data_IF_107529791051
#
_entry.id   IF_107529791051
#
_cell.length_a   1.000
_cell.length_b   1.000
_cell.length_c   1.000
_cell.angle_alpha   90.00
_cell.angle_beta   90.00
_cell.angle_gamma   90.00
#
_symmetry.space_group_name_H-M   'P 1'
#
loop_
_entity.id
_entity.type
_entity.pdbx_description
1 polymer ?
#
# COMPACT_ATOMS: atom_id res chain seq x y z
N UNK A 1 7.70 17.05 47.03
CA UNK A 1 8.01 16.88 45.02
C UNK A 1 6.60 16.49 44.44
N UNK A 2 5.64 16.99 44.23
CA UNK A 2 3.82 16.60 43.80
C UNK A 2 4.59 16.74 42.55
N UNK A 3 4.49 14.95 42.04
CA UNK A 3 5.01 14.83 40.92
C UNK A 3 3.46 14.98 39.84
N UNK A 4 3.34 15.79 38.86
CA UNK A 4 2.64 16.52 37.77
C UNK A 4 2.05 15.34 37.35
N UNK A 5 0.26 15.19 37.80
CA UNK A 5 -0.57 14.29 37.69
C UNK A 5 -1.16 13.98 35.77
N UNK A 6 -0.47 14.78 34.65
CA UNK A 6 -0.70 15.04 33.96
C UNK A 6 0.48 14.10 32.97
N UNK A 7 1.73 14.29 34.09
CA UNK A 7 2.90 13.66 32.61
C UNK A 7 2.63 12.06 32.58
N UNK A 8 1.86 11.32 32.82
CA UNK A 8 1.29 10.02 31.60
C UNK A 8 0.52 10.17 30.38
N UNK A 9 0.03 10.82 30.92
CA UNK A 9 -1.24 11.28 29.70
C UNK A 9 -0.64 11.97 28.21
N UNK A 10 0.45 12.86 28.96
CA UNK A 10 1.59 13.40 27.85
C UNK A 10 2.13 12.88 27.31
N UNK A 11 2.90 11.66 27.82
CA UNK A 11 4.06 10.41 27.41
C UNK A 11 3.14 9.63 26.77
N UNK A 12 1.92 8.88 27.03
CA UNK A 12 1.01 8.21 26.11
C UNK A 12 0.62 8.64 24.94
N UNK A 13 0.17 10.00 24.65
CA UNK A 13 -0.16 10.64 23.64
C UNK A 13 0.81 10.69 22.65
N UNK A 14 2.14 11.13 23.45
CA UNK A 14 3.07 11.75 22.34
C UNK A 14 3.66 10.61 21.60
N UNK A 15 4.05 9.58 22.25
CA UNK A 15 4.37 8.11 21.93
C UNK A 15 3.15 7.90 20.88
N UNK A 16 2.22 6.82 21.30
CA UNK A 16 1.27 6.62 20.36
C UNK A 16 0.88 7.47 19.32
N UNK A 17 1.18 9.02 19.01
CA UNK A 17 1.45 9.97 17.93
C UNK A 17 2.55 9.46 16.84
N UNK A 18 3.58 9.63 17.79
CA UNK A 18 5.18 9.14 17.06
C UNK A 18 4.59 7.37 16.43
N UNK A 19 4.28 6.26 16.81
CA UNK A 19 3.75 4.81 16.66
C UNK A 19 2.99 5.33 15.27
N UNK A 20 2.01 6.03 15.57
CA UNK A 20 0.70 5.92 14.03
C UNK A 20 1.45 6.98 13.23
N UNK A 21 2.12 7.94 13.42
CA UNK A 21 3.11 8.57 12.40
C UNK A 21 3.97 7.41 11.59
N UNK A 22 4.95 6.97 12.31
CA UNK A 22 6.17 5.96 11.56
C UNK A 22 5.30 4.44 10.48
N UNK A 23 4.09 4.10 11.24
CA UNK A 23 3.41 2.57 10.91
C UNK A 23 2.55 3.59 9.51
N UNK A 24 1.83 4.51 9.38
CA UNK A 24 1.39 5.78 8.58
C UNK A 24 2.21 6.04 7.68
N UNK A 25 3.30 6.19 7.44
CA UNK A 25 4.57 6.53 6.89
C UNK A 25 4.75 5.36 5.92
N UNK A 26 5.43 4.52 7.02
CA UNK A 26 5.39 3.46 6.26
C UNK A 26 4.18 2.29 5.42
N UNK A 27 2.92 2.19 5.59
CA UNK A 27 1.78 2.01 4.86
C UNK A 27 1.96 2.97 3.44
N UNK A 28 1.89 4.16 4.10
CA UNK A 28 1.99 5.51 2.80
C UNK A 28 2.89 5.17 1.93
N UNK A 29 3.90 4.97 2.08
CA UNK A 29 4.85 4.44 1.17
C UNK A 29 4.61 3.33 0.60
N UNK A 30 4.39 2.37 1.28
CA UNK A 30 3.96 0.89 0.55
C UNK A 30 2.62 1.09 -0.53
N UNK A 31 1.47 1.84 -0.25
CA UNK A 31 0.51 1.89 -1.31
C UNK A 31 1.02 2.71 -2.52
N UNK A 32 2.26 3.81 -2.11
CA UNK A 32 2.31 4.68 -3.31
C UNK A 32 3.02 3.67 -4.08
N UNK A 33 4.55 2.80 -3.84
CA UNK A 33 5.20 1.78 -4.65
C UNK A 33 4.15 1.38 -5.08
N UNK A 34 3.16 0.98 -4.89
CA UNK A 34 2.13 -0.33 -5.49
C UNK A 34 1.67 0.34 -6.56
N UNK A 35 0.68 1.60 -6.14
CA UNK A 35 0.10 3.03 -7.37
C UNK A 35 1.37 2.75 -8.58
N UNK A 36 2.26 3.02 -8.26
CA UNK A 36 3.70 3.51 -8.95
C UNK A 36 3.72 1.86 -10.20
N UNK A 37 3.60 1.05 -9.41
CA UNK A 37 4.04 -0.19 -10.35
C UNK A 37 2.72 -0.48 -11.28
N UNK A 38 1.86 -0.68 -10.49
CA UNK A 38 0.48 -0.67 -11.46
C UNK A 38 0.61 0.91 -12.53
N UNK A 39 0.84 1.61 -12.46
CA UNK A 39 0.63 2.73 -13.22
C UNK A 39 1.55 2.46 -14.38
N UNK A 40 3.07 2.33 -13.70
CA UNK A 40 4.15 1.82 -14.91
C UNK A 40 3.46 0.62 -15.62
N UNK A 41 3.13 -0.79 -15.31
CA UNK A 41 2.55 -1.56 -16.25
C UNK A 41 1.03 -1.34 -17.08
N UNK A 42 0.44 -0.45 -16.37
CA UNK A 42 -0.36 0.37 -17.23
C UNK A 42 0.21 1.48 -18.52
N UNK A 43 0.30 1.55 -18.33
CA UNK A 43 1.57 2.52 -19.28
C UNK A 43 2.40 2.01 -20.54
N UNK A 44 3.15 0.94 -20.25
CA UNK A 44 3.58 -0.50 -20.89
C UNK A 44 2.37 -0.69 -22.21
N UNK A 45 1.06 -1.05 -20.91
CA UNK A 45 0.41 -1.95 -21.80
C UNK A 45 -0.45 -0.67 -22.99
N UNK A 46 -0.43 0.28 -22.69
CA UNK A 46 -0.78 1.53 -23.69
C UNK A 46 0.08 1.58 -24.64
N UNK A 47 0.93 2.04 -24.47
CA UNK A 47 2.21 1.95 -25.87
C UNK A 47 2.45 0.57 -26.35
N UNK A 48 2.40 -0.52 -25.94
CA UNK A 48 2.19 -1.38 -26.34
C UNK A 48 0.98 -1.63 -27.57
N UNK A 49 -0.65 -1.60 -26.68
CA UNK A 49 -1.40 -1.31 -27.85
C UNK A 49 -1.65 -0.09 -28.61
N UNK A 50 -0.68 1.07 -29.22
CA UNK A 50 -0.51 1.55 -29.69
C UNK A 50 0.48 1.08 -30.83
N UNK A 51 1.54 0.45 -29.70
CA UNK A 51 2.31 -0.28 -31.53
C UNK A 51 1.88 -1.07 -32.36
N UNK A 52 0.76 -1.85 -31.52
CA UNK A 52 0.46 -2.99 -32.10
C UNK A 52 -0.79 -2.41 -33.40
N UNK A 53 -1.50 -1.35 -32.73
CA UNK A 53 -2.64 -0.64 -33.76
C UNK A 53 -1.99 0.13 -35.26
N UNK A 54 -0.20 0.34 -34.77
CA UNK A 54 0.29 0.82 -35.85
C UNK A 54 1.05 -0.54 -37.14
N UNK A 55 1.40 -1.17 -36.00
CA UNK A 55 1.43 -2.39 -36.97
C UNK A 55 0.38 -3.20 -38.04
N UNK A 56 -0.67 -3.21 -37.61
CA UNK A 56 -1.96 -3.67 -37.93
C UNK A 56 -2.18 -3.12 -39.20
N UNK A 57 -2.23 -1.30 -38.88
CA UNK A 57 -2.38 -0.18 -40.01
C UNK A 57 -1.56 -0.15 -41.03
N UNK A 58 0.03 -1.12 -40.10
CA UNK A 58 1.08 -1.19 -42.02
C UNK A 58 0.42 -2.84 -42.63
N UNK A 59 -0.01 -3.35 -41.92
CA UNK A 59 -0.33 -5.10 -42.58
C UNK A 59 -1.67 -4.65 -43.73
N UNK A 60 -2.61 -3.47 -43.27
CA UNK A 60 -3.74 -2.96 -43.99
C UNK A 60 -3.27 -2.47 -45.54
N UNK A 61 -2.44 -1.52 -45.93
CA UNK A 61 -1.60 -1.21 -47.24
C UNK A 61 -1.71 -2.12 -48.42
N UNK A 62 -2.26 -1.78 -49.12
CA UNK A 62 -2.42 -2.35 -50.57
C UNK A 62 -1.03 -2.53 -50.75
N UNK A 63 -0.98 -4.02 -51.27
CA UNK A 63 0.12 -5.24 -51.39
C UNK A 63 0.75 -4.41 -52.50
N UNK A 64 1.90 -4.19 -52.66
CA UNK A 64 2.96 -4.41 -53.88
C UNK A 64 3.72 -5.55 -53.76
N UNK A 65 4.66 -5.76 -55.01
CA UNK A 65 4.96 -6.92 -55.78
C UNK A 65 6.13 -7.18 -54.53
N UNK A 66 6.59 -6.43 -53.77
CA UNK A 66 7.74 -6.64 -53.02
C UNK A 66 7.35 -7.36 -51.48
N UNK A 67 6.48 -7.22 -50.68
CA UNK A 67 5.71 -7.73 -49.71
C UNK A 67 5.94 -9.42 -49.08
N UNK A 68 6.09 -9.96 -49.41
CA UNK A 68 6.27 -11.46 -48.72
C UNK A 68 7.13 -11.24 -47.56
N UNK A 69 8.45 -11.15 -47.46
CA UNK A 69 9.21 -11.32 -46.44
C UNK A 69 8.98 -10.05 -45.47
N UNK A 70 8.52 -8.60 -45.60
CA UNK A 70 8.26 -7.82 -44.59
C UNK A 70 6.71 -7.86 -43.95
N UNK A 71 6.06 -8.61 -44.95
CA UNK A 71 4.73 -8.70 -44.57
C UNK A 71 4.85 -10.17 -43.29
N UNK A 72 5.39 -10.60 -43.32
CA UNK A 72 5.92 -12.39 -42.42
C UNK A 72 6.67 -11.34 -41.22
N UNK A 73 7.50 -10.39 -41.34
CA UNK A 73 7.63 -9.68 -40.11
C UNK A 73 6.69 -8.68 -39.35
N UNK A 74 6.10 -8.21 -39.96
CA UNK A 74 4.68 -7.67 -39.57
C UNK A 74 3.76 -8.40 -38.75
N UNK A 75 3.76 -9.27 -39.14
CA UNK A 75 2.70 -10.78 -38.51
C UNK A 75 3.26 -11.33 -37.58
N UNK A 76 4.82 -11.09 -37.54
CA UNK A 76 5.64 -11.64 -36.47
C UNK A 76 5.51 -10.71 -35.37
N UNK A 77 5.98 -9.58 -35.53
CA UNK A 77 5.75 -8.60 -34.65
C UNK A 77 4.47 -8.21 -33.53
N UNK A 78 3.06 -8.43 -34.75
CA UNK A 78 1.86 -8.37 -33.87
C UNK A 78 1.37 -9.49 -33.60
N UNK A 79 2.26 -10.46 -33.69
CA UNK A 79 2.45 -12.11 -32.63
C UNK A 79 2.43 -11.75 -31.11
N UNK A 80 3.62 -11.03 -31.64
CA UNK A 80 4.71 -10.77 -29.92
C UNK A 80 3.94 -9.44 -29.37
N UNK A 81 3.66 -8.80 -29.45
CA UNK A 81 3.07 -7.36 -29.29
C UNK A 81 1.40 -7.96 -28.56
N UNK A 82 0.42 -9.12 -28.89
CA UNK A 82 -0.69 -9.73 -28.85
C UNK A 82 -0.17 -10.27 -27.55
N UNK A 83 0.79 -11.25 -27.53
CA UNK A 83 1.14 -12.25 -26.36
C UNK A 83 1.71 -11.11 -24.99
N UNK A 84 2.40 -10.07 -25.40
CA UNK A 84 3.20 -8.79 -24.37
C UNK A 84 1.98 -8.05 -23.69
N UNK A 85 1.09 -7.85 -24.72
CA UNK A 85 -0.28 -7.28 -24.10
C UNK A 85 -1.15 -8.12 -23.34
N UNK A 86 -1.21 -9.21 -23.58
CA UNK A 86 -2.09 -10.21 -22.83
C UNK A 86 -1.32 -10.95 -21.46
N UNK A 87 0.04 -10.57 -21.40
CA UNK A 87 0.92 -11.27 -20.54
C UNK A 87 0.24 -9.66 -19.62
N UNK A 88 0.91 -8.49 -19.79
CA UNK A 88 0.24 -7.03 -19.02
C UNK A 88 -0.96 -7.19 -18.88
N UNK A 89 -1.92 -7.63 -19.22
CA UNK A 89 -3.28 -7.51 -18.86
C UNK A 89 -3.61 -8.51 -17.94
N UNK A 90 -2.92 -9.50 -17.99
CA UNK A 90 -3.15 -10.84 -16.87
C UNK A 90 -2.35 -10.28 -15.56
N UNK A 91 -1.37 -9.68 -15.41
CA UNK A 91 -0.82 -9.10 -14.68
C UNK A 91 -1.34 -8.18 -14.08
N UNK A 92 -1.45 -7.09 -14.50
CA UNK A 92 -2.30 -6.05 -14.34
C UNK A 92 -4.10 -6.11 -13.52
N UNK A 93 -4.26 -7.61 -14.10
CA UNK A 93 -5.82 -7.94 -13.36
C UNK A 93 -5.41 -8.54 -12.08
N UNK A 94 -4.44 -9.15 -11.87
CA UNK A 94 -4.19 -9.69 -10.63
C UNK A 94 -3.21 -8.99 -9.81
N UNK A 95 -3.03 -7.54 -9.88
CA UNK A 95 -2.61 -6.67 -9.16
C UNK A 95 -3.76 -6.42 -8.31
N UNK A 96 -3.62 -7.07 -6.72
CA UNK A 96 -4.01 -6.83 -6.15
C UNK A 96 -3.34 -5.90 -4.60
N UNK A 97 -4.27 -5.26 -4.18
CA UNK A 97 -3.58 -4.78 -2.79
C UNK A 97 -2.97 -5.39 -1.26
N UNK A 98 -2.48 -5.27 -0.85
CA UNK A 98 -2.12 -6.58 0.28
C UNK A 98 -2.70 -6.41 1.57
N UNK A 99 -3.56 -7.49 1.17
CA UNK A 99 -5.02 -8.17 2.31
C UNK A 99 -4.99 -6.97 3.72
N UNK A 100 -3.88 -7.04 4.21
CA UNK A 100 -3.85 -6.65 5.56
C UNK A 100 -3.68 -5.00 5.35
N UNK A 101 -3.79 -4.66 4.65
CA UNK A 101 -4.01 -2.68 4.32
C UNK A 101 -5.07 -2.57 5.32
N UNK A 102 -6.00 -2.71 4.92
CA UNK A 102 -7.71 -2.55 5.20
C UNK A 102 -7.25 -3.23 7.21
N UNK A 103 -6.85 -4.14 7.24
CA UNK A 103 -6.45 -4.37 9.01
C UNK A 103 -5.67 -3.28 9.43
N UNK A 104 -4.74 -2.60 8.86
CA UNK A 104 -4.07 -1.24 9.31
C UNK A 104 -5.09 -0.39 9.61
N UNK A 105 -5.72 0.14 8.85
CA UNK A 105 -6.38 0.96 9.37
C UNK A 105 -8.22 0.73 10.08
N UNK A 106 -8.13 -0.20 10.54
CA UNK A 106 -8.89 -0.61 11.48
C UNK A 106 -8.26 -0.99 13.10
N UNK A 107 -6.68 -1.22 13.17
CA UNK A 107 -5.88 -1.09 14.37
C UNK A 107 -5.80 0.48 14.26
N UNK A 108 -5.30 1.10 13.39
CA UNK A 108 -4.74 2.49 13.62
C UNK A 108 -5.80 3.46 14.40
N UNK A 109 -6.80 3.59 13.66
CA UNK A 109 -8.03 4.63 13.61
C UNK A 109 -8.34 4.30 14.99
N UNK A 110 -8.90 3.56 16.37
CA UNK A 110 -9.03 3.39 17.32
C UNK A 110 -7.81 3.53 18.35
N UNK A 111 -6.52 2.95 18.07
CA UNK A 111 -5.05 3.32 18.57
C UNK A 111 -4.74 4.87 18.72
N UNK A 112 -5.42 5.63 17.49
CA UNK A 112 -5.49 6.96 17.74
C UNK A 112 -6.30 7.57 18.48
N UNK A 113 -7.46 7.30 18.38
CA UNK A 113 -8.30 8.01 19.15
C UNK A 113 -8.49 7.82 20.70
N UNK A 114 -8.09 6.67 20.96
CA UNK A 114 -8.43 6.12 21.84
C UNK A 114 -6.98 6.78 23.02
N UNK A 115 -5.82 6.29 22.13
CA UNK A 115 -4.70 6.49 22.88
C UNK A 115 -3.84 8.28 22.50
N UNK A 116 -4.38 8.77 21.85
CA UNK A 116 -3.84 10.46 21.72
C UNK A 116 -5.06 11.77 22.17
N UNK A 117 -6.42 11.27 21.17
CA UNK A 117 -7.55 11.81 21.39
C UNK A 117 -7.83 12.12 22.96
N UNK A 118 -8.40 11.03 23.13
CA UNK A 118 -8.61 10.72 24.63
C UNK A 118 -7.65 10.91 25.82
N UNK A 119 -6.33 11.06 25.55
CA UNK A 119 -5.14 11.76 26.68
C UNK A 119 -5.48 13.42 26.74
N UNK A 120 -5.59 13.64 25.37
CA UNK A 120 -5.76 15.07 25.26
C UNK A 120 -6.50 15.32 25.72
N UNK A 121 -8.09 15.47 25.63
CA UNK A 121 -8.72 15.80 26.23
C UNK A 121 -9.14 15.40 27.44
N UNK A 122 -8.37 14.60 28.17
CA UNK A 122 -8.51 14.45 29.76
C UNK A 122 -7.81 15.24 30.69
N UNK A 123 -6.58 15.48 29.31
CA UNK A 123 -5.83 16.87 30.46
C UNK A 123 -6.55 18.06 29.79
N UNK A 124 -7.11 18.27 29.19
CA UNK A 124 -7.85 19.60 28.81
C UNK A 124 -9.28 19.65 30.29
N UNK A 125 -9.67 18.99 30.50
CA UNK A 125 -11.17 18.59 31.31
C UNK A 125 -9.94 18.70 33.07
N UNK A 126 -9.05 18.43 33.21
CA UNK A 126 -8.28 18.60 34.33
C UNK A 126 -8.73 17.00 35.27
N UNK A 127 -9.49 16.13 34.14
CA UNK A 127 -9.87 14.54 35.11
C UNK A 127 -8.75 13.23 35.36
N UNK A 128 -8.44 14.00 35.93
CA UNK A 128 -7.26 12.87 36.82
C UNK A 128 -7.37 12.00 37.57
N UNK A 129 -8.84 11.17 37.53
CA UNK A 129 -8.89 9.64 38.21
C UNK A 129 -8.33 8.20 37.87
N UNK A 130 -7.83 7.81 39.29
CA UNK A 130 -6.96 7.15 39.18
C UNK A 130 -7.32 5.37 37.95
N UNK A 131 -8.32 5.07 38.11
CA UNK A 131 -9.34 4.10 37.04
C UNK A 131 -8.87 4.45 35.76
N UNK A 132 -9.13 6.06 35.61
CA UNK A 132 -8.85 6.69 34.19
C UNK A 132 -7.65 6.25 33.62
N UNK A 133 -6.51 6.42 34.33
CA UNK A 133 -4.95 6.11 33.87
C UNK A 133 -5.02 4.92 33.81
N UNK A 134 -5.29 3.62 34.88
CA UNK A 134 -5.42 2.51 34.72
C UNK A 134 -6.26 1.82 33.11
N UNK A 135 -6.91 2.49 32.71
CA UNK A 135 -8.00 2.15 32.07
C UNK A 135 -6.78 2.47 30.12
N UNK A 136 -6.31 3.76 30.55
CA UNK A 136 -5.44 4.53 29.92
C UNK A 136 -4.39 3.67 29.50
N UNK A 137 -3.79 3.38 30.51
CA UNK A 137 -2.40 2.79 30.30
C UNK A 137 -2.64 0.82 29.62
N UNK A 138 -3.68 0.35 30.13
CA UNK A 138 -4.27 -1.06 29.42
C UNK A 138 -4.99 -0.52 28.41
N UNK A 139 -5.10 0.56 27.76
CA UNK A 139 -5.41 0.24 26.22
C UNK A 139 -4.61 1.08 25.73
N UNK A 140 -3.47 1.30 25.69
CA UNK A 140 -1.85 2.00 24.82
C UNK A 140 -1.36 0.44 25.08
N UNK A 141 -1.30 -0.06 26.32
CA UNK A 141 -0.32 -1.85 25.83
C UNK A 141 -0.58 -2.81 25.07
N UNK A 142 -2.52 -2.99 24.77
CA UNK A 142 -2.98 -3.85 24.14
C UNK A 142 -2.84 -3.21 23.22
N UNK A 143 -3.15 -1.91 22.57
CA UNK A 143 -3.11 -1.35 21.56
C UNK A 143 -1.62 -1.44 20.77
N UNK A 144 -0.44 -0.93 21.68
CA UNK A 144 0.81 -0.99 20.97
C UNK A 144 1.03 -2.88 20.81
N UNK A 145 0.56 -4.07 21.81
CA UNK A 145 1.07 -5.35 21.22
C UNK A 145 0.05 -5.65 20.51
N UNK A 146 -1.18 -4.73 19.47
CA UNK A 146 -1.84 -5.04 18.35
C UNK A 146 -1.28 -4.64 16.95
N UNK A 147 -0.25 -3.44 17.16
CA UNK A 147 0.60 -2.90 16.75
C UNK A 147 1.60 -4.01 15.70
N UNK A 148 2.00 -4.39 17.40
CA UNK A 148 3.68 -5.24 17.08
C UNK A 148 3.30 -6.51 16.02
N UNK A 149 1.79 -6.84 16.78
CA UNK A 149 1.42 -8.44 15.96
C UNK A 149 1.43 -7.82 14.76
N UNK A 150 0.75 -6.80 13.87
CA UNK A 150 -0.11 -6.46 12.87
C UNK A 150 1.90 -6.21 12.16
N UNK A 151 2.38 -5.43 12.52
CA UNK A 151 4.17 -5.57 12.01
C UNK A 151 4.83 -6.70 11.67
N UNK A 152 4.17 -7.56 12.71
CA UNK A 152 4.80 -9.27 12.15
C UNK A 152 4.46 -9.81 11.34
N UNK A 153 3.07 -9.56 11.57
CA UNK A 153 2.56 -10.00 10.04
C UNK A 153 3.01 -9.36 8.45
N UNK A 154 2.87 -8.17 8.68
CA UNK A 154 3.29 -7.85 7.47
C UNK A 154 4.80 -7.78 6.88
N UNK A 155 5.85 -8.28 8.12
CA UNK A 155 7.49 -8.30 7.81
C UNK A 155 7.35 -9.74 7.02
N UNK A 156 6.55 -10.82 7.85
CA UNK A 156 6.15 -11.88 7.48
C UNK A 156 5.66 -12.09 6.30
N UNK A 157 4.68 -11.48 5.64
CA UNK A 157 4.20 -11.98 4.63
C UNK A 157 5.12 -11.47 3.59
N UNK A 158 5.95 -9.88 3.48
CA UNK A 158 6.69 -9.66 2.48
C UNK A 158 7.85 -10.22 2.54
N UNK A 159 8.59 -11.12 3.87
CA UNK A 159 9.50 -12.19 3.50
C UNK A 159 9.23 -13.29 2.75
N UNK A 160 7.98 -14.11 2.77
CA UNK A 160 7.30 -14.97 2.19
C UNK A 160 7.31 -14.74 0.50
N UNK A 161 6.86 -13.20 -0.31
CA UNK A 161 6.76 -13.01 -1.13
C UNK A 161 8.33 -12.89 -1.87
N UNK A 162 9.20 -12.35 -0.81
CA UNK A 162 10.63 -12.52 -1.82
C UNK A 162 11.43 -13.47 -1.65
N UNK A 163 10.92 -14.73 -1.13
CA UNK A 163 11.46 -16.10 -0.93
C UNK A 163 11.05 -16.82 -2.55
N UNK A 164 9.77 -16.65 -3.01
CA UNK A 164 9.36 -16.90 -4.40
C UNK A 164 9.80 -16.06 -5.41
N UNK A 165 10.10 -15.26 -5.72
CA UNK A 165 11.18 -14.05 -6.54
C UNK A 165 12.23 -14.79 -6.85
#
# INVERSE_FOLDING_TARGET
>A
MTTDPSWLYSTIAQSSAAIVAIVGGFITASVLMLLAEKRTISNQLSEKKARLRAVKRELEKPKDYRWDEEELLYKKDALLLKSEIADLNTRLNTFSYPPHLRLAAYIITPFAGLNIALPVTLILTEYFHSTVKQFICCTFLVGLLAIIVYISLLITELRSKNAKR
#
